data_IF_556950124613
#
_entry.id   IF_556950124613
#
_cell.length_a   1.000
_cell.length_b   1.000
_cell.length_c   1.000
_cell.angle_alpha   90.00
_cell.angle_beta   90.00
_cell.angle_gamma   90.00
#
_symmetry.space_group_name_H-M   'P 1'
#
loop_
_entity.id
_entity.type
_entity.pdbx_description
1 polymer ?
#
# COMPACT_ATOMS: atom_id res chain seq x y z
N UNK A 1 35.72 29.39 -69.93
CA UNK A 1 34.13 29.80 -70.11
C UNK A 1 33.81 29.07 -69.01
N UNK A 2 33.11 29.94 -67.93
CA UNK A 2 32.06 30.03 -67.12
C UNK A 2 31.29 29.06 -66.26
N UNK A 3 32.28 29.20 -64.87
CA UNK A 3 32.30 27.85 -63.81
C UNK A 3 30.70 28.50 -63.06
N UNK A 4 29.83 27.45 -62.81
CA UNK A 4 28.46 27.77 -62.29
C UNK A 4 28.70 27.64 -60.51
N UNK A 5 28.95 27.97 -58.99
CA UNK A 5 29.18 27.82 -57.99
C UNK A 5 27.27 27.70 -57.73
N UNK A 6 27.13 26.43 -56.62
CA UNK A 6 26.42 25.92 -56.11
C UNK A 6 26.78 26.44 -54.44
N UNK A 7 26.08 27.27 -53.86
CA UNK A 7 25.97 27.45 -52.74
C UNK A 7 24.87 26.27 -51.83
N UNK A 8 25.41 25.80 -50.81
CA UNK A 8 24.54 24.93 -50.37
C UNK A 8 24.67 25.68 -49.06
N UNK A 9 22.95 25.81 -48.68
CA UNK A 9 22.12 25.89 -47.60
C UNK A 9 22.42 24.98 -46.31
N UNK A 10 22.73 25.24 -45.10
CA UNK A 10 22.48 23.86 -44.51
C UNK A 10 21.90 24.69 -43.61
N UNK A 11 21.07 24.10 -43.37
CA UNK A 11 19.41 24.05 -42.09
C UNK A 11 20.02 23.23 -41.03
N UNK A 12 20.19 24.35 -40.35
CA UNK A 12 20.27 24.40 -39.06
C UNK A 12 18.74 23.64 -37.85
N UNK A 13 18.44 22.21 -38.09
CA UNK A 13 17.48 21.38 -37.00
C UNK A 13 17.57 21.73 -35.64
N UNK A 14 17.37 22.77 -34.91
CA UNK A 14 17.42 23.05 -33.62
C UNK A 14 16.31 21.97 -33.21
N UNK A 15 16.72 20.48 -32.75
CA UNK A 15 16.26 19.15 -32.23
C UNK A 15 16.17 20.53 -30.87
N UNK A 16 14.87 20.44 -30.02
CA UNK A 16 14.84 20.97 -28.89
C UNK A 16 14.51 20.25 -28.03
N UNK A 17 15.15 19.24 -27.62
CA UNK A 17 15.20 18.01 -26.19
C UNK A 17 15.04 18.56 -25.19
N UNK A 18 13.24 18.13 -25.06
CA UNK A 18 13.07 19.15 -23.13
C UNK A 18 14.07 17.69 -22.21
N UNK A 19 15.10 18.53 -21.20
CA UNK A 19 15.36 17.50 -20.33
C UNK A 19 14.78 18.06 -19.61
N UNK A 20 14.16 17.09 -18.59
CA UNK A 20 13.58 17.34 -17.21
C UNK A 20 14.25 17.74 -16.34
N UNK A 21 14.29 18.91 -15.83
CA UNK A 21 15.38 19.60 -14.80
C UNK A 21 15.20 18.27 -13.78
N UNK A 22 16.29 18.02 -12.83
CA UNK A 22 16.33 17.51 -11.28
C UNK A 22 15.39 18.19 -10.27
N UNK A 23 14.67 18.13 -9.83
CA UNK A 23 13.96 18.79 -8.90
C UNK A 23 15.21 19.11 -7.60
N UNK A 24 14.58 20.77 -7.59
CA UNK A 24 16.01 21.50 -6.31
C UNK A 24 15.32 20.70 -5.21
N UNK A 25 15.86 20.06 -3.84
CA UNK A 25 15.31 20.11 -2.61
C UNK A 25 15.27 21.37 -1.61
N UNK A 26 15.30 22.54 -1.84
CA UNK A 26 15.10 23.90 -1.47
C UNK A 26 13.95 24.57 -2.09
N UNK A 27 13.61 24.01 -2.90
CA UNK A 27 11.81 24.42 -3.58
C UNK A 27 11.04 23.83 -2.39
N UNK A 28 10.32 25.40 -2.04
CA UNK A 28 9.09 25.82 -0.53
C UNK A 28 8.06 24.46 -0.98
N UNK A 29 7.26 23.94 -0.02
CA UNK A 29 6.18 22.95 0.28
C UNK A 29 5.44 23.35 -1.07
N UNK A 30 5.38 22.54 -2.01
CA UNK A 30 5.10 22.56 -3.03
C UNK A 30 2.87 23.32 -2.70
N UNK A 31 2.85 24.51 -3.35
CA UNK A 31 0.99 24.48 -3.22
C UNK A 31 0.57 23.69 -4.34
N UNK A 32 0.08 22.44 -3.60
CA UNK A 32 -0.41 21.18 -4.63
C UNK A 32 -1.51 21.72 -4.43
N UNK A 33 -2.53 21.91 -5.84
CA UNK A 33 -4.00 21.61 -6.41
C UNK A 33 -5.03 21.98 -5.24
N UNK A 34 -4.52 23.86 -4.59
CA UNK A 34 -6.16 24.09 -3.31
C UNK A 34 -5.84 23.41 -2.29
N UNK A 35 -4.44 23.10 -1.96
CA UNK A 35 -4.84 22.98 -0.25
C UNK A 35 -3.99 24.08 0.03
N UNK A 36 -4.40 24.57 1.18
CA UNK A 36 -4.06 25.61 2.15
C UNK A 36 -2.65 25.25 2.69
N UNK A 37 -1.65 25.48 3.09
CA UNK A 37 -0.76 25.70 4.17
C UNK A 37 -1.33 25.24 5.50
N UNK A 38 -2.27 26.12 5.68
CA UNK A 38 -2.82 25.97 7.11
C UNK A 38 -3.68 25.06 7.40
N UNK A 39 -4.33 24.23 6.14
CA UNK A 39 -4.86 22.82 6.21
C UNK A 39 -4.17 21.74 6.64
N UNK A 40 -3.03 22.09 5.83
CA UNK A 40 -1.58 20.68 6.24
C UNK A 40 -0.94 21.06 7.50
N UNK A 41 -1.04 22.15 7.84
CA UNK A 41 -0.37 22.54 9.03
C UNK A 41 -1.73 21.85 10.40
N UNK A 42 -1.97 22.00 10.31
CA UNK A 42 -3.47 21.24 11.15
C UNK A 42 -3.52 19.70 10.84
N UNK A 43 -4.03 19.28 9.80
CA UNK A 43 -3.80 18.21 9.79
C UNK A 43 -2.52 17.23 10.63
N UNK A 44 -1.31 17.68 10.64
CA UNK A 44 0.10 17.48 11.21
C UNK A 44 -0.12 17.48 12.91
N UNK A 45 -0.43 19.00 13.18
CA UNK A 45 -0.63 19.07 14.14
C UNK A 45 -1.79 18.06 14.86
N UNK A 46 -2.88 17.56 14.62
CA UNK A 46 -3.98 16.75 14.85
C UNK A 46 -3.36 15.10 14.71
N UNK A 47 -2.33 14.98 13.73
CA UNK A 47 -1.69 13.65 13.96
C UNK A 47 -0.72 13.48 14.98
N UNK A 48 -0.19 14.75 15.70
CA UNK A 48 1.29 14.67 16.88
C UNK A 48 0.13 14.51 17.75
N UNK A 49 -1.26 14.79 18.13
CA UNK A 49 -2.28 14.78 19.36
C UNK A 49 -2.56 13.41 19.34
N UNK A 50 -2.76 12.57 18.39
CA UNK A 50 -3.70 11.21 18.09
C UNK A 50 -2.36 10.55 18.43
N UNK A 51 -0.69 10.64 18.02
CA UNK A 51 0.25 9.52 18.48
C UNK A 51 0.63 10.16 19.82
N UNK A 52 0.27 11.14 20.92
CA UNK A 52 0.67 11.50 22.20
C UNK A 52 -0.59 10.69 22.86
N UNK A 53 -1.83 10.72 21.69
CA UNK A 53 -3.01 9.99 22.77
C UNK A 53 -2.83 8.47 23.31
N UNK A 54 -2.13 7.67 21.29
CA UNK A 54 -1.99 6.47 21.53
C UNK A 54 -0.98 5.92 22.59
N UNK A 55 -0.10 6.87 23.22
CA UNK A 55 0.89 6.34 23.98
C UNK A 55 2.09 5.45 23.03
N UNK A 56 2.29 5.63 21.85
CA UNK A 56 2.62 4.82 20.36
C UNK A 56 3.88 5.57 20.16
N UNK A 57 3.32 4.67 18.58
CA UNK A 57 4.45 5.40 17.67
C UNK A 57 3.45 5.56 16.23
N UNK A 58 3.23 6.96 15.71
CA UNK A 58 2.01 7.07 14.97
C UNK A 58 3.06 6.79 13.42
N UNK A 59 2.47 6.35 12.44
CA UNK A 59 3.20 6.05 11.10
C UNK A 59 1.87 6.59 10.19
N UNK A 60 2.43 7.56 9.24
CA UNK A 60 1.08 8.29 8.38
C UNK A 60 1.25 8.66 7.20
N UNK A 61 1.30 8.30 5.86
CA UNK A 61 1.25 9.08 4.31
C UNK A 61 -0.15 8.93 3.90
N UNK A 62 -0.30 9.96 3.36
CA UNK A 62 -1.42 10.08 2.57
C UNK A 62 -1.13 10.85 0.85
N UNK A 63 -1.25 10.11 0.01
CA UNK A 63 -0.50 9.80 -1.42
C UNK A 63 -2.15 10.13 -2.17
N UNK A 64 -1.94 11.26 -2.84
CA UNK A 64 -2.71 11.59 -4.21
C UNK A 64 -2.49 10.31 -5.51
N UNK A 65 -3.26 10.85 -6.23
CA UNK A 65 -3.29 9.41 -7.51
C UNK A 65 -2.32 9.96 -8.47
N UNK A 66 -1.68 10.95 -8.68
CA UNK A 66 -0.42 11.63 -9.44
C UNK A 66 0.72 11.27 -8.38
N UNK A 67 0.95 10.58 -7.49
CA UNK A 67 2.00 10.16 -6.50
C UNK A 67 2.55 11.34 -5.47
N UNK A 68 1.79 12.34 -5.27
CA UNK A 68 2.42 13.85 -5.08
C UNK A 68 1.84 13.47 -3.09
N UNK A 69 2.86 13.32 -2.27
CA UNK A 69 2.28 13.04 -0.81
C UNK A 69 1.88 14.59 -0.43
N UNK A 70 0.36 14.47 0.29
CA UNK A 70 -0.04 15.29 0.80
C UNK A 70 -0.12 15.74 2.38
N UNK A 71 0.19 14.55 3.28
CA UNK A 71 0.45 14.38 4.56
C UNK A 71 1.04 13.16 4.77
N UNK A 72 2.08 13.46 5.36
CA UNK A 72 3.41 12.70 6.15
C UNK A 72 3.53 12.76 7.78
N UNK A 73 3.59 11.71 8.36
CA UNK A 73 3.92 11.91 9.68
C UNK A 73 4.81 10.40 9.96
N UNK A 74 6.00 10.54 10.23
CA UNK A 74 7.42 9.76 10.19
C UNK A 74 7.25 8.69 9.61
N UNK A 75 6.97 9.36 8.14
CA UNK A 75 7.08 8.87 6.79
C UNK A 75 8.16 7.87 6.68
N UNK A 76 8.95 8.20 6.70
CA UNK A 76 10.77 7.21 6.41
C UNK A 76 10.49 6.23 7.48
N UNK A 77 10.27 6.33 9.04
CA UNK A 77 10.41 5.50 9.98
C UNK A 77 10.21 4.13 9.75
N UNK A 78 10.80 3.22 10.41
CA UNK A 78 9.87 1.53 9.67
C UNK A 78 9.42 1.46 10.61
N UNK A 79 7.98 0.55 10.57
CA UNK A 79 7.02 -0.70 11.00
C UNK A 79 7.02 -1.50 10.40
N UNK A 80 6.22 -2.49 11.41
CA UNK A 80 6.16 -3.59 11.12
C UNK A 80 4.88 -3.90 10.07
N UNK A 81 4.96 -4.55 9.12
CA UNK A 81 3.53 -4.43 7.76
C UNK A 81 2.48 -5.07 8.68
N UNK A 82 2.95 -6.28 9.20
CA UNK A 82 1.86 -7.39 9.85
C UNK A 82 1.37 -7.88 8.77
N UNK A 83 -0.28 -8.00 8.64
CA UNK A 83 -0.75 -8.82 7.19
C UNK A 83 -1.21 -7.16 6.11
N UNK A 84 -0.74 -6.15 6.10
CA UNK A 84 -0.97 -5.37 5.09
C UNK A 84 0.15 -5.26 3.56
N UNK A 85 1.23 -6.30 3.49
CA UNK A 85 1.90 -6.38 2.42
C UNK A 85 0.92 -7.87 1.82
N UNK A 86 0.00 -8.41 2.10
CA UNK A 86 -0.98 -9.30 1.49
C UNK A 86 -1.49 -8.56 0.10
N UNK A 87 -1.70 -7.21 0.31
CA UNK A 87 -2.05 -6.67 -1.25
C UNK A 87 -1.17 -6.53 -2.19
N UNK A 88 -0.14 -6.55 -1.95
CA UNK A 88 1.26 -6.48 -2.42
C UNK A 88 1.22 -7.97 -3.38
N UNK A 89 1.43 -8.43 -2.65
CA UNK A 89 1.37 -10.20 -2.85
C UNK A 89 0.29 -10.40 -4.10
N UNK A 90 -0.85 -10.09 -3.37
CA UNK A 90 -2.00 -10.01 -4.14
C UNK A 90 -1.93 -9.43 -6.19
N UNK A 91 -1.08 -8.18 -5.70
CA UNK A 91 -0.66 -7.28 -7.00
C UNK A 91 0.29 -8.22 -7.78
N UNK A 92 1.30 -9.31 -7.40
CA UNK A 92 2.56 -9.91 -7.40
C UNK A 92 1.55 -10.96 -8.41
N UNK A 93 0.49 -11.53 -7.38
CA UNK A 93 -0.05 -13.06 -8.26
C UNK A 93 -0.53 -12.23 -9.36
N UNK A 94 -1.29 -11.46 -9.16
CA UNK A 94 -2.32 -10.42 -10.74
C UNK A 94 -1.42 -10.29 -12.11
N UNK A 95 -0.63 -9.77 -11.46
CA UNK A 95 0.84 -9.77 -12.63
C UNK A 95 1.42 -11.29 -13.22
N UNK A 96 0.51 -12.00 -12.95
CA UNK A 96 0.82 -12.92 -13.44
C UNK A 96 2.68 -13.69 -14.00
N UNK A 97 2.94 -13.49 -12.34
CA UNK A 97 4.14 -13.27 -11.89
C UNK A 97 4.58 -15.26 -12.15
N UNK A 98 5.77 -15.68 -12.55
CA UNK A 98 5.98 -16.90 -12.58
C UNK A 98 4.84 -17.82 -13.53
N UNK A 99 3.92 -17.30 -14.45
CA UNK A 99 2.90 -17.89 -15.04
C UNK A 99 2.04 -18.04 -14.75
N UNK A 100 1.85 -17.57 -13.07
CA UNK A 100 0.14 -17.82 -12.80
C UNK A 100 -0.99 -17.68 -13.24
N UNK A 101 -1.54 -18.47 -13.23
CA UNK A 101 -2.95 -18.05 -13.72
C UNK A 101 -3.65 -18.28 -12.61
N UNK A 102 -5.22 -17.78 -12.82
CA UNK A 102 -6.01 -17.54 -11.54
C UNK A 102 -6.42 -18.71 -11.47
N UNK A 103 -6.96 -19.78 -12.11
CA UNK A 103 -7.71 -21.00 -12.57
C UNK A 103 -6.79 -22.18 -11.49
N UNK A 104 -4.80 -22.22 -11.74
CA UNK A 104 -4.19 -22.95 -10.89
C UNK A 104 -4.70 -23.54 -9.79
N UNK A 105 -4.05 -24.57 -9.30
CA UNK A 105 -4.61 -25.09 -8.26
C UNK A 105 -3.13 -25.19 -7.08
N UNK A 106 -3.51 -24.59 -5.93
CA UNK A 106 -2.81 -24.59 -4.60
C UNK A 106 -3.38 -25.75 -3.39
N UNK A 107 -2.18 -26.91 -3.42
CA UNK A 107 -2.50 -28.10 -2.43
C UNK A 107 -2.84 -27.60 -1.30
N UNK A 108 -3.35 -27.77 -0.07
CA UNK A 108 -3.81 -27.89 1.03
C UNK A 108 -2.89 -28.74 1.81
N UNK A 109 -1.86 -28.32 2.24
CA UNK A 109 -1.58 -29.60 3.89
C UNK A 109 -2.27 -28.77 4.96
N UNK A 110 -3.08 -29.28 5.50
CA UNK A 110 -4.17 -28.76 6.96
C UNK A 110 -3.08 -28.99 8.13
N UNK A 111 -2.28 -29.78 7.84
CA UNK A 111 -1.47 -29.77 8.79
C UNK A 111 -0.32 -28.51 9.25
N UNK A 112 0.20 -27.58 7.68
CA UNK A 112 0.18 -26.63 7.68
C UNK A 112 0.03 -25.33 8.24
N UNK A 113 -1.78 -25.45 8.74
CA UNK A 113 -2.26 -23.95 7.76
C UNK A 113 -2.14 -23.47 9.37
N UNK A 114 -1.98 -22.43 9.80
CA UNK A 114 -1.56 -21.93 10.96
C UNK A 114 -2.43 -20.55 11.28
N UNK A 115 -2.80 -19.98 12.09
CA UNK A 115 -3.45 -18.99 12.81
C UNK A 115 -5.01 -18.83 12.00
N UNK A 116 -5.11 -17.04 12.29
CA UNK A 116 -6.41 -17.08 11.17
C UNK A 116 -6.31 -17.54 9.40
N UNK A 117 -7.14 -18.42 9.64
CA UNK A 117 -7.24 -19.06 8.24
C UNK A 117 -8.82 -19.73 7.45
N UNK A 118 -9.71 -18.63 7.59
CA UNK A 118 -10.75 -19.22 7.75
C UNK A 118 -11.72 -19.57 6.19
N UNK A 119 -11.00 -18.90 4.97
CA UNK A 119 -11.02 -19.78 3.99
C UNK A 119 -10.27 -21.00 3.35
N UNK A 120 -8.96 -21.01 3.97
CA UNK A 120 -8.32 -22.28 3.64
C UNK A 120 -8.94 -23.35 4.11
N UNK A 121 -8.90 -22.75 5.87
CA UNK A 121 -10.02 -24.19 6.54
C UNK A 121 -11.44 -25.01 6.04
N UNK A 122 -11.90 -23.60 5.06
CA UNK A 122 -13.03 -24.10 4.35
C UNK A 122 -12.85 -25.48 3.62
N UNK A 123 -11.92 -25.54 2.87
CA UNK A 123 -11.44 -25.82 1.57
C UNK A 123 -10.60 -27.46 2.16
N UNK A 124 -10.60 -27.58 3.54
CA UNK A 124 -9.73 -29.14 3.61
C UNK A 124 -10.29 -29.68 3.01
N UNK A 125 -11.98 -30.15 3.05
CA UNK A 125 -12.21 -31.29 2.04
C UNK A 125 -12.05 -31.38 0.85
N UNK A 126 -11.93 -30.55 0.23
CA UNK A 126 -11.61 -30.50 -1.12
C UNK A 126 -10.07 -30.91 -1.16
N UNK A 127 -9.15 -30.18 -0.31
CA UNK A 127 -7.67 -30.25 -0.23
C UNK A 127 -6.85 -29.38 -0.75
N UNK A 128 -7.92 -28.79 -2.06
CA UNK A 128 -7.39 -27.71 -2.58
C UNK A 128 -7.99 -26.11 -3.18
N UNK A 129 -7.33 -25.48 -3.40
CA UNK A 129 -8.41 -24.06 -4.07
C UNK A 129 -7.56 -23.55 -4.94
N UNK A 130 -7.79 -22.48 -5.85
CA UNK A 130 -7.28 -21.48 -7.07
C UNK A 130 -6.64 -20.67 -6.61
N UNK A 131 -5.68 -19.98 -7.29
CA UNK A 131 -4.95 -19.07 -7.18
C UNK A 131 -5.47 -17.74 -6.92
N UNK A 132 -6.29 -17.77 -8.07
CA UNK A 132 -7.37 -16.65 -7.55
C UNK A 132 -8.55 -16.20 -5.98
N UNK A 133 -8.71 -17.94 -5.43
CA UNK A 133 -9.55 -17.81 -4.69
C UNK A 133 -8.44 -17.23 -3.40
N UNK A 134 -7.24 -18.03 -3.50
CA UNK A 134 -6.11 -16.89 -2.25
C UNK A 134 -5.94 -16.17 -2.43
N UNK A 135 -5.28 -15.54 -3.74
CA UNK A 135 -5.29 -14.13 -3.79
C UNK A 135 -6.35 -13.07 -3.25
N UNK A 136 -7.66 -13.45 -3.36
CA UNK A 136 -8.93 -12.94 -3.40
C UNK A 136 -9.04 -12.91 -1.94
N UNK A 137 -9.21 -13.93 -1.36
CA UNK A 137 -9.53 -13.88 0.67
C UNK A 137 -8.12 -13.55 1.29
N UNK A 138 -6.69 -13.53 0.44
CA UNK A 138 -5.49 -12.93 1.87
C UNK A 138 -6.04 -11.30 1.55
N UNK A 139 -6.95 -10.94 0.84
CA UNK A 139 -7.01 -9.07 0.74
C UNK A 139 -8.74 -9.07 1.57
N UNK A 140 -9.50 -10.08 1.47
CA UNK A 140 -10.71 -9.45 1.85
C UNK A 140 -11.20 -9.73 2.94
N UNK A 141 -10.39 -11.12 3.61
CA UNK A 141 -10.61 -11.90 4.75
C UNK A 141 -9.43 -12.15 5.35
N UNK A 142 -8.35 -11.39 5.12
CA UNK A 142 -6.75 -11.78 5.77
C UNK A 142 -6.41 -13.45 6.08
N UNK A 143 -6.51 -13.89 5.14
CA UNK A 143 -6.06 -15.53 5.37
C UNK A 143 -4.51 -15.82 4.99
N UNK A 144 -4.44 -16.72 6.11
CA UNK A 144 -3.05 -16.48 6.90
C UNK A 144 -2.63 -17.71 5.77
N UNK A 145 -3.11 -18.91 6.15
CA UNK A 145 -3.26 -20.15 5.15
C UNK A 145 -2.59 -20.04 3.82
N UNK A 146 -3.89 -19.54 2.97
CA UNK A 146 -4.21 -18.75 1.61
C UNK A 146 -2.33 -17.75 1.50
N UNK A 147 -2.41 -17.03 2.11
CA UNK A 147 -0.84 -16.02 1.64
C UNK A 147 0.36 -17.26 1.68
N UNK A 148 0.10 -18.16 2.84
CA UNK A 148 1.69 -18.94 3.01
C UNK A 148 1.74 -19.60 1.49
N UNK A 149 0.90 -20.21 1.20
CA UNK A 149 -0.04 -20.79 -0.34
C UNK A 149 0.94 -20.20 -1.22
N UNK A 150 0.51 -18.62 -1.34
CA UNK A 150 1.02 -18.42 -2.47
C UNK A 150 2.11 -17.56 -2.40
N UNK A 151 2.66 -17.39 -1.01
CA UNK A 151 4.28 -17.33 -0.85
C UNK A 151 4.89 -18.12 -1.38
N UNK A 152 4.74 -19.69 -1.40
CA UNK A 152 5.26 -20.70 -1.76
C UNK A 152 5.31 -20.82 -3.75
N UNK A 153 4.13 -20.44 -4.15
CA UNK A 153 4.58 -20.13 -5.35
C UNK A 153 5.23 -18.76 -6.45
N UNK A 154 5.51 -17.93 -5.85
CA UNK A 154 6.14 -16.37 -5.77
C UNK A 154 7.55 -16.54 -5.90
N UNK A 155 8.57 -17.36 -4.87
CA UNK A 155 9.49 -17.52 -4.67
C UNK A 155 9.72 -17.11 -3.15
N UNK A 156 8.55 -17.38 -2.59
CA UNK A 156 8.68 -16.79 -0.84
C UNK A 156 8.91 -15.18 -0.62
N UNK A 157 9.26 -15.09 0.80
CA UNK A 157 9.45 -13.69 1.31
C UNK A 157 10.48 -13.00 0.24
N UNK A 158 11.72 -13.52 -0.26
CA UNK A 158 12.25 -12.74 -0.77
C UNK A 158 11.68 -12.74 -2.31
N UNK A 159 10.94 -13.30 -3.33
CA UNK A 159 10.36 -13.47 -4.44
C UNK A 159 9.52 -12.32 -4.11
N UNK A 160 8.62 -12.25 -3.19
CA UNK A 160 8.28 -10.78 -3.11
C UNK A 160 8.82 -9.72 -2.96
N UNK A 161 9.62 -9.53 -1.57
CA UNK A 161 10.76 -8.41 -2.00
C UNK A 161 11.38 -8.05 -3.08
N UNK A 162 11.85 -8.99 -4.15
CA UNK A 162 12.66 -8.64 -5.37
C UNK A 162 11.71 -8.35 -6.39
N UNK A 163 10.30 -8.56 -6.11
CA UNK A 163 9.25 -7.80 -7.09
C UNK A 163 8.88 -6.55 -6.52
N UNK A 164 8.73 -6.19 -4.93
CA UNK A 164 8.92 -4.99 -4.79
C UNK A 164 10.06 -4.12 -4.89
N UNK A 165 10.84 -4.49 -4.99
CA UNK A 165 12.39 -3.69 -5.70
C UNK A 165 12.19 -3.13 -7.29
N UNK A 166 11.70 -4.38 -7.82
CA UNK A 166 11.49 -3.66 -9.37
C UNK A 166 10.55 -2.63 -9.53
N UNK A 167 9.29 -2.44 -8.64
CA UNK A 167 8.71 -0.99 -8.16
C UNK A 167 9.34 -0.08 -7.76
N UNK A 168 10.79 0.00 -7.49
CA UNK A 168 11.28 1.04 -7.28
C UNK A 168 11.30 1.55 -5.30
N UNK A 169 11.10 0.28 -4.21
CA UNK A 169 10.92 0.48 -3.10
C UNK A 169 12.04 -0.38 -2.67
N UNK A 170 13.16 0.46 -2.00
CA UNK A 170 14.09 0.13 -1.55
C UNK A 170 14.37 -0.20 0.26
N UNK A 171 12.74 0.26 0.38
CA UNK A 171 12.67 0.12 2.13
C UNK A 171 11.60 -1.05 2.46
N UNK A 172 10.46 -1.54 1.67
CA UNK A 172 9.83 -2.65 1.99
C UNK A 172 10.66 -3.76 2.01
N UNK A 173 10.10 -4.83 2.96
CA UNK A 173 10.67 -6.24 3.27
C UNK A 173 10.24 -6.94 3.91
N UNK A 174 10.23 -8.65 3.09
CA UNK A 174 9.37 -8.90 3.99
C UNK A 174 10.35 -10.52 3.61
N UNK A 175 10.81 -11.30 4.98
CA UNK A 175 11.37 -12.06 5.47
C UNK A 175 11.19 -13.17 5.98
N UNK A 176 9.85 -13.05 6.57
CA UNK A 176 9.49 -14.57 7.03
C UNK A 176 7.83 -14.93 6.59
N UNK A 177 7.28 -15.85 6.58
CA UNK A 177 6.06 -15.91 6.56
C UNK A 177 5.37 -15.91 7.54
N UNK A 178 3.29 -16.21 6.95
CA UNK A 178 2.72 -16.48 8.77
C UNK A 178 3.35 -17.75 9.49
N UNK A 179 3.16 -17.57 10.57
CA UNK A 179 2.63 -16.65 11.39
C UNK A 179 4.31 -15.77 12.26
N UNK A 180 5.17 -16.27 11.39
CA UNK A 180 6.66 -15.71 12.26
C UNK A 180 6.96 -13.98 11.58
N UNK A 181 6.48 -13.48 10.86
CA UNK A 181 6.11 -12.38 10.37
C UNK A 181 5.54 -11.22 11.55
N UNK A 182 5.31 -11.69 12.15
CA UNK A 182 4.47 -11.20 13.90
C UNK A 182 4.97 -11.00 14.43
N UNK A 183 6.35 -11.36 14.67
CA UNK A 183 7.46 -11.19 15.76
C UNK A 183 8.09 -9.77 15.15
N UNK A 184 7.50 -8.68 15.90
CA UNK A 184 7.63 -7.56 16.11
C UNK A 184 8.35 -7.30 17.05
N UNK A 185 9.70 -7.36 17.21
CA UNK A 185 10.48 -7.17 17.80
C UNK A 185 11.49 -5.96 17.92
N UNK A 186 11.40 -4.73 18.70
CA UNK A 186 11.88 -3.94 18.40
C UNK A 186 13.05 -3.46 17.86
N UNK A 187 13.34 -2.30 16.74
CA UNK A 187 14.52 -2.59 16.15
C UNK A 187 15.01 -3.48 15.12
N UNK A 188 14.14 -4.40 14.90
CA UNK A 188 13.97 -5.88 14.30
C UNK A 188 13.84 -5.09 12.64
N UNK A 189 15.09 -5.09 11.41
CA UNK A 189 14.35 -4.18 10.50
C UNK A 189 13.43 -5.98 9.37
N UNK A 190 13.20 -6.75 9.71
CA UNK A 190 12.52 -8.16 9.12
C UNK A 190 10.79 -7.89 9.11
N UNK A 191 10.56 -8.08 8.00
CA UNK A 191 8.65 -8.10 7.60
C UNK A 191 8.66 -6.22 7.58
N UNK A 192 9.14 -5.01 8.08
CA UNK A 192 8.94 -4.27 8.05
C UNK A 192 9.07 -3.07 6.39
N UNK A 193 8.08 -1.88 6.93
CA UNK A 193 8.43 -1.29 5.72
C UNK A 193 8.40 0.65 6.47
N UNK A 194 8.34 1.68 5.50
CA UNK A 194 7.92 2.83 6.00
C UNK A 194 6.45 3.59 5.17
N UNK A 195 6.15 4.18 6.21
CA UNK A 195 4.53 4.76 5.29
C UNK A 195 4.79 5.61 4.11
N UNK A 196 5.77 6.18 3.77
CA UNK A 196 6.12 6.55 2.50
C UNK A 196 6.52 5.58 1.47
N UNK A 197 7.09 4.76 1.63
CA UNK A 197 7.55 3.96 0.89
C UNK A 197 6.36 2.70 0.61
N UNK A 198 5.42 2.05 1.38
CA UNK A 198 4.71 1.39 1.16
C UNK A 198 3.43 2.22 0.54
N UNK A 199 3.10 2.98 0.57
CA UNK A 199 2.00 4.32 0.31
C UNK A 199 2.24 4.31 -1.38
N UNK A 200 3.65 4.87 -1.76
CA UNK A 200 3.44 4.90 -2.99
C UNK A 200 3.71 3.37 -3.72
N UNK A 201 4.14 2.23 -3.18
CA UNK A 201 4.31 1.08 -4.01
C UNK A 201 2.86 0.57 -3.96
N UNK A 202 2.12 1.29 -3.14
CA UNK A 202 0.30 0.33 -3.02
C UNK A 202 0.02 1.71 -4.52
N UNK A 203 0.19 2.40 -4.63
CA UNK A 203 -0.73 3.57 -5.41
C UNK A 203 0.62 2.81 -6.89
N UNK A 204 1.45 2.42 -7.28
CA UNK A 204 1.88 2.22 -8.38
C UNK A 204 1.28 0.71 -8.25
N UNK A 205 1.16 0.06 -7.75
CA UNK A 205 0.31 -1.08 -8.19
C UNK A 205 -1.01 -1.26 -8.61
N UNK A 206 -2.00 0.04 -7.92
CA UNK A 206 -3.09 0.60 -8.70
C UNK A 206 -3.29 1.16 -9.48
N UNK A 207 -2.01 2.13 -9.89
CA UNK A 207 -2.30 3.29 -10.90
C UNK A 207 -1.21 2.94 -11.75
N UNK A 208 0.11 2.33 -11.97
CA UNK A 208 0.49 2.31 -12.98
C UNK A 208 0.35 1.11 -13.95
N UNK A 209 -0.22 1.08 -15.30
CA UNK A 209 -0.15 0.28 -16.40
C UNK A 209 0.89 -0.69 -16.47
N UNK A 210 2.20 -0.28 -16.12
CA UNK A 210 3.45 -1.33 -16.52
C UNK A 210 3.59 -2.48 -14.87
N UNK A 211 2.82 -1.76 -14.32
CA UNK A 211 2.81 -3.32 -13.29
C UNK A 211 1.50 -3.63 -13.03
N UNK A 212 0.49 -3.28 -13.08
CA UNK A 212 -0.70 -4.41 -13.86
C UNK A 212 -1.39 -3.66 -14.79
N UNK A 213 -2.08 -4.67 -15.86
CA UNK A 213 -3.28 -4.10 -16.73
C UNK A 213 -4.18 -3.45 -15.76
N UNK A 214 -4.98 -2.86 -16.50
CA UNK A 214 -6.14 -2.10 -16.13
C UNK A 214 -7.86 -2.98 -15.49
N UNK A 215 -7.59 -4.24 -15.76
CA UNK A 215 -8.67 -4.85 -15.26
C UNK A 215 -7.91 -5.37 -14.00
N UNK A 216 -7.20 -6.28 -13.86
CA UNK A 216 -6.28 -6.60 -12.05
C UNK A 216 -6.21 -5.39 -11.63
N UNK A 217 -6.06 -4.26 -11.90
CA UNK A 217 -5.96 -3.27 -10.98
C UNK A 217 -7.38 -2.70 -10.50
N UNK A 218 -8.19 -2.78 -11.37
CA UNK A 218 -10.22 -2.94 -10.91
C UNK A 218 -10.43 -4.28 -9.90
N UNK A 219 -9.91 -5.31 -10.45
CA UNK A 219 -9.70 -6.89 -9.94
C UNK A 219 -9.46 -6.48 -8.58
N UNK A 220 -8.14 -6.18 -8.32
CA UNK A 220 -7.47 -5.78 -6.53
C UNK A 220 -8.29 -4.73 -5.92
N UNK A 221 -8.93 -3.46 -6.36
CA UNK A 221 -9.45 -2.24 -5.99
C UNK A 221 -10.83 -2.83 -5.36
N UNK A 222 -11.49 -4.03 -6.25
CA UNK A 222 -12.33 -4.66 -5.95
C UNK A 222 -12.31 -5.89 -4.66
N UNK A 223 -11.06 -6.18 -4.52
CA UNK A 223 -11.52 -7.34 -3.29
C UNK A 223 -10.96 -6.35 -2.41
N UNK A 224 -10.38 -4.73 -2.06
CA UNK A 224 -10.00 -4.14 -0.95
C UNK A 224 -11.72 -3.55 -0.63
N UNK A 225 -12.02 -2.55 -1.42
CA UNK A 225 -13.57 -2.90 -1.44
C UNK A 225 -14.21 -3.35 -0.69
N UNK A 226 -14.27 -4.82 -1.20
CA UNK A 226 -15.05 -6.32 -0.11
C UNK A 226 -14.29 -6.90 0.97
N UNK A 227 -13.34 -5.81 1.93
CA UNK A 227 -12.53 -6.39 2.89
C UNK A 227 -13.75 -6.07 3.87
N UNK A 228 -13.87 -7.05 4.91
CA UNK A 228 -14.39 -7.47 5.67
C UNK A 228 -13.85 -7.31 7.11
N UNK A 229 -12.95 -6.71 6.79
CA UNK A 229 -11.60 -6.34 7.97
C UNK A 229 -11.49 -4.85 8.03
N UNK A 230 -10.97 -4.18 9.16
CA UNK A 230 -10.71 -2.49 9.59
C UNK A 230 -11.90 -1.80 9.05
N UNK A 231 -13.27 -2.25 9.07
CA UNK A 231 -14.72 -1.40 8.93
C UNK A 231 -14.94 -0.41 9.95
N UNK A 232 -14.08 -0.16 11.44
CA UNK A 232 -13.82 0.47 12.06
C UNK A 232 -12.10 1.35 12.56
N UNK A 233 -11.60 1.30 11.10
CA UNK A 233 -10.29 2.11 11.51
C UNK A 233 -10.85 3.29 10.26
N UNK A 234 -9.78 3.24 9.05
CA UNK A 234 -9.28 4.40 8.47
C UNK A 234 -10.86 4.40 7.74
N UNK A 235 -11.37 3.70 7.49
CA UNK A 235 -12.62 3.56 6.36
C UNK A 235 -13.61 4.26 7.28
N UNK A 236 -13.94 4.19 8.44
CA UNK A 236 -15.04 4.46 9.51
C UNK A 236 -14.89 6.32 9.47
N UNK A 237 -13.40 6.70 9.16
CA UNK A 237 -13.35 8.24 9.35
C UNK A 237 -13.67 8.97 7.95
N UNK A 238 -13.74 7.88 6.37
CA UNK A 238 -13.83 8.53 5.70
C UNK A 238 -14.98 8.85 5.10
N UNK A 239 -15.74 9.71 4.81
CA UNK A 239 -17.13 9.77 3.82
C UNK A 239 -17.81 8.37 3.37
N UNK A 240 -18.85 8.00 3.60
CA UNK A 240 -19.58 6.96 3.33
C UNK A 240 -19.98 7.19 1.75
N UNK A 241 -19.65 8.24 1.39
CA UNK A 241 -20.54 8.68 -0.54
C UNK A 241 -19.22 8.41 -1.15
N UNK A 242 -17.88 8.13 -0.66
CA UNK A 242 -16.70 8.03 -1.55
C UNK A 242 -16.81 6.38 -1.52
N UNK A 243 -15.98 6.55 -3.06
CA UNK A 243 -15.55 4.79 -2.91
C UNK A 243 -14.03 4.09 -1.58
N UNK A 244 -14.19 3.35 -1.08
CA UNK A 244 -13.21 3.25 0.11
C UNK A 244 -12.91 1.93 0.26
N UNK A 245 -11.71 1.11 0.20
CA UNK A 245 -10.85 0.07 0.21
C UNK A 245 -10.24 -0.06 1.25
N UNK A 246 -10.02 -1.42 1.87
CA UNK A 246 -8.50 -1.55 2.72
C UNK A 246 -7.98 -2.75 3.06
N UNK A 247 -7.12 -2.67 3.56
CA UNK A 247 -6.19 -3.95 4.40
C UNK A 247 -5.59 -3.63 5.60
N UNK A 248 -5.73 -4.22 6.35
CA UNK A 248 -5.28 -4.55 7.58
C UNK A 248 -4.34 -5.16 8.06
N UNK A 249 -3.60 -4.66 9.30
CA UNK A 249 -2.39 -5.61 9.56
C UNK A 249 -2.83 -5.22 11.08
N UNK A 250 -2.56 -6.56 11.71
CA UNK A 250 -2.46 -6.74 13.11
C UNK A 250 -0.77 -7.79 13.47
N UNK A 251 -0.25 -7.48 14.38
CA UNK A 251 0.76 -8.41 14.85
C UNK A 251 0.75 -7.99 16.90
N UNK A 252 0.58 -9.31 16.97
CA UNK A 252 0.45 -9.45 18.69
C UNK A 252 1.38 -10.85 19.48
N UNK A 253 3.15 -9.92 19.37
CA UNK A 253 3.65 -10.39 20.31
C UNK A 253 3.77 -9.73 21.93
N UNK A 254 4.55 -10.59 22.68
CA UNK A 254 4.74 -10.02 23.71
C UNK A 254 5.45 -8.51 24.04
N UNK A 255 4.51 -7.33 24.42
CA UNK A 255 5.22 -6.26 24.35
C UNK A 255 5.09 -5.45 22.95
N UNK A 256 4.98 -6.32 22.12
CA UNK A 256 4.95 -5.60 20.94
C UNK A 256 3.70 -5.82 19.63
N UNK A 257 2.82 -4.72 20.00
CA UNK A 257 1.47 -4.98 19.18
C UNK A 257 1.44 -3.95 18.05
N UNK A 258 1.41 -3.98 16.85
CA UNK A 258 0.47 -3.32 15.83
C UNK A 258 -0.92 -3.73 15.58
N UNK A 259 -1.23 -2.19 14.72
CA UNK A 259 -2.40 -1.86 14.23
C UNK A 259 -2.37 -0.93 12.85
N UNK A 260 -2.19 -1.82 12.07
CA UNK A 260 -2.45 -1.39 10.63
C UNK A 260 -3.30 -0.74 10.14
N UNK A 261 -3.83 -0.24 8.89
CA UNK A 261 -4.23 -0.17 7.97
C UNK A 261 -3.67 0.81 6.92
N UNK A 262 -4.45 0.35 6.10
CA UNK A 262 -4.24 0.91 4.13
C UNK A 262 -4.84 0.94 3.71
N UNK A 263 -5.57 2.22 3.67
CA UNK A 263 -6.73 2.68 2.73
C UNK A 263 -6.57 3.01 1.37
N UNK A 264 -7.41 2.97 0.50
CA UNK A 264 -7.38 3.36 -0.78
C UNK A 264 -8.82 4.51 -0.94
N UNK A 265 -9.00 5.00 -1.12
CA UNK A 265 -10.12 5.85 -1.58
C UNK A 265 -10.46 6.71 -2.75
N UNK A 266 -11.58 6.89 -3.35
CA UNK A 266 -12.01 8.05 -4.67
C UNK A 266 -13.16 8.52 -4.10
N UNK A 267 -12.87 10.01 -3.99
CA UNK A 267 -14.12 11.05 -4.17
C UNK A 267 -14.80 11.13 -5.04
N UNK A 268 -14.26 11.12 -5.95
CA UNK A 268 -14.90 11.34 -7.21
C UNK A 268 -14.92 10.62 -9.15
N UNK A 269 -14.09 9.37 -8.90
CA UNK A 269 -13.72 9.20 -9.80
C UNK A 269 -12.55 9.06 -10.63
N UNK A 270 -12.26 9.80 -9.82
CA UNK A 270 -10.90 10.56 -10.33
C UNK A 270 -9.38 9.72 -10.03
N UNK A 271 -9.51 8.36 -9.67
CA UNK A 271 -7.99 8.05 -9.21
C UNK A 271 -8.20 7.32 -7.79
N UNK A 272 -7.11 6.52 -7.42
CA UNK A 272 -7.18 5.96 -5.66
C UNK A 272 -6.15 6.57 -4.77
N UNK A 273 -6.58 7.59 -4.29
CA UNK A 273 -5.96 8.09 -2.79
C UNK A 273 -5.26 6.95 -2.25
N UNK A 274 -4.11 7.05 -1.17
CA UNK A 274 -3.76 5.74 -0.72
C UNK A 274 -3.27 6.65 0.68
N UNK A 275 -3.99 6.00 1.31
CA UNK A 275 -3.21 6.26 3.11
C UNK A 275 -3.12 5.36 3.96
N UNK A 276 -2.09 5.48 4.49
CA UNK A 276 -1.29 4.10 5.11
C UNK A 276 -1.00 4.65 6.73
N UNK A 277 -1.90 3.78 7.67
CA UNK A 277 -1.67 4.12 9.17
C UNK A 277 -1.20 3.27 9.88
N UNK A 278 -0.12 3.01 10.27
CA UNK A 278 0.46 2.45 11.29
C UNK A 278 0.65 2.67 12.85
N UNK A 279 0.32 1.94 13.30
CA UNK A 279 0.33 2.10 15.13
C UNK A 279 1.22 1.06 16.09
N UNK A 280 2.37 1.82 16.34
CA UNK A 280 3.14 0.63 16.56
C UNK A 280 3.25 0.87 18.32
N UNK A 281 2.89 -0.27 19.11
CA UNK A 281 3.09 -0.15 20.64
C UNK A 281 2.02 1.17 21.19
N UNK A 282 0.47 1.04 20.83
CA UNK A 282 -0.69 1.74 21.30
C UNK A 282 -0.46 1.25 22.87
N UNK A 283 -0.73 2.17 23.60
CA UNK A 283 -1.19 2.01 24.91
C UNK A 283 -2.35 0.85 25.25
N UNK A 284 -3.30 0.78 24.49
CA UNK A 284 -4.75 0.45 23.91
C UNK A 284 -4.32 -0.16 22.74
N UNK A 285 -5.35 -1.46 22.76
CA UNK A 285 -5.62 -2.10 21.51
C UNK A 285 -6.86 -2.11 21.30
N UNK A 286 -7.67 -2.98 20.20
CA UNK A 286 -9.01 -2.99 19.72
C UNK A 286 -9.92 -1.46 19.62
N UNK A 287 -10.91 -1.40 20.35
CA UNK A 287 -11.37 -0.20 19.44
C UNK A 287 -11.06 1.29 19.69
N UNK A 288 -10.95 1.08 20.90
CA UNK A 288 -9.42 2.51 21.35
C UNK A 288 -8.46 2.28 19.90
N UNK A 289 -7.74 1.98 19.60
CA UNK A 289 -6.46 1.98 17.99
C UNK A 289 -8.04 1.94 17.37
N UNK A 290 -8.88 1.59 16.76
CA UNK A 290 -9.24 1.66 15.82
C UNK A 290 -10.25 3.01 15.71
N UNK A 291 -10.42 3.64 16.67
CA UNK A 291 -10.98 5.27 16.50
C UNK A 291 -9.84 6.16 16.63
N UNK A 292 -8.64 5.91 16.83
CA UNK A 292 -7.35 6.35 15.92
C UNK A 292 -7.04 6.23 14.79
N UNK A 293 -7.40 5.63 14.19
CA UNK A 293 -7.60 4.98 12.54
C UNK A 293 -8.50 5.90 11.99
N UNK A 294 -10.01 5.78 12.83
CA UNK A 294 -11.39 6.69 11.93
C UNK A 294 -10.99 8.05 11.86
N UNK A 295 -9.77 8.38 13.26
CA UNK A 295 -9.36 9.97 13.05
C UNK A 295 -8.87 10.55 11.99
N UNK A 296 -7.43 9.21 11.79
CA UNK A 296 -6.94 9.51 10.37
C UNK A 296 -7.26 9.63 9.25
N UNK A 297 -8.50 8.82 8.92
CA UNK A 297 -9.43 8.73 7.85
C UNK A 297 -10.32 10.49 7.93
N UNK A 298 -10.26 10.47 8.98
CA UNK A 298 -11.20 12.06 8.86
C UNK A 298 -10.27 13.11 8.48
N UNK A 299 -8.71 13.29 9.24
CA UNK A 299 -8.18 14.06 8.46
C UNK A 299 -7.83 14.23 7.16
N UNK A 300 -7.90 12.60 6.77
CA UNK A 300 -7.40 12.46 5.12
C UNK A 300 -8.31 13.07 4.20
N UNK A 301 -9.84 12.83 4.72
CA UNK A 301 -10.72 13.24 4.11
C UNK A 301 -11.08 14.72 4.19
N UNK A 302 -10.78 15.31 5.23
CA UNK A 302 -11.28 16.64 5.19
C UNK A 302 -9.94 16.98 4.66
N UNK A 303 -9.00 16.99 4.77
CA UNK A 303 -7.25 17.50 3.44
C UNK A 303 -8.14 17.32 2.08
N UNK A 304 -7.98 16.41 1.60
CA UNK A 304 -8.49 16.09 -0.11
C UNK A 304 -9.64 16.82 -0.14
N UNK A 305 -10.83 16.88 0.80
CA UNK A 305 -11.95 18.50 0.08
C UNK A 305 -11.46 19.34 0.43
N UNK A 306 -10.30 19.87 0.81
CA UNK A 306 -10.14 21.45 1.28
C UNK A 306 -9.55 21.48 -0.14
N UNK A 307 -8.55 20.42 -1.12
CA UNK A 307 -8.28 20.51 -2.59
C UNK A 307 -9.03 20.79 -3.44
N UNK A 308 -10.62 20.66 -3.17
CA UNK A 308 -11.22 21.28 -4.70
C UNK A 308 -12.36 22.08 -4.42
#
# INVERSE_FOLDING_TARGET
MKGVRAAFLAALLCAGGCVAQPSDPSSPPIERAGISVGSIERARAQLVDIEKRSGGRLGVALIDPAGAVLLSHRGEERFAMCSTFKTLLAGMVLSGVNGLEPEDRLIIDPAAVEGHAPFTRSRFEEGWMTVGDAAKNIVTVSDNGAANLLLDEVGGPRGLTEWIRALGDDVTRLDRRELALNENAAGDPRDTTSPLAFGETYRRVLSDDTVLDAADRDQLARWLVASETGLNRLRAGIPGDWRVGDKTGYCAAPGAVEINDVAIFDPAGGGWYTLVFFLDRPREAGAFADALGAEVGAIAADLVRSAS
#
